data_IF_411832847019
#
_entry.id   IF_411832847019
#
_cell.length_a   1.000
_cell.length_b   1.000
_cell.length_c   1.000
_cell.angle_alpha   90.00
_cell.angle_beta   90.00
_cell.angle_gamma   90.00
#
_symmetry.space_group_name_H-M   'P 1'
#
loop_
_entity.id
_entity.type
_entity.pdbx_description
1 polymer ?
#
# COMPACT_ATOMS: atom_id res chain seq x y z
N UNK A 1 -31.94 -4.67 33.66
CA UNK A 1 -30.84 -3.81 34.08
C UNK A 1 -29.77 -3.76 32.80
N UNK A 2 -29.56 -1.91 32.71
CA UNK A 2 -28.04 -1.71 31.74
C UNK A 2 -27.16 -2.51 32.15
N UNK A 3 -26.27 -3.49 32.03
CA UNK A 3 -24.74 -3.73 32.18
C UNK A 3 -23.89 -2.69 31.30
N UNK A 4 -23.11 -2.26 32.29
CA UNK A 4 -21.93 -0.88 31.89
C UNK A 4 -20.61 -2.07 31.88
N UNK A 5 -20.71 -2.24 30.36
CA UNK A 5 -18.93 -3.23 29.87
C UNK A 5 -18.13 -1.72 29.70
N UNK A 6 -16.62 -2.04 29.76
CA UNK A 6 -15.94 -1.04 29.96
C UNK A 6 -15.68 -0.51 28.24
N UNK A 7 -15.77 0.71 27.84
CA UNK A 7 -15.72 1.42 26.90
C UNK A 7 -13.76 0.93 26.56
N UNK A 8 -14.06 0.65 25.16
CA UNK A 8 -12.29 0.03 24.38
C UNK A 8 -11.70 0.64 23.80
N UNK A 9 -12.24 2.12 23.68
CA UNK A 9 -11.86 3.39 22.85
C UNK A 9 -10.16 3.33 22.98
N UNK A 10 -9.27 3.09 22.49
CA UNK A 10 -8.15 2.95 22.92
C UNK A 10 -7.16 4.34 22.04
N UNK A 11 -6.77 4.66 23.29
CA UNK A 11 -5.35 6.20 23.11
C UNK A 11 -4.33 5.42 22.33
N UNK A 12 -4.04 5.97 21.25
CA UNK A 12 -2.30 5.69 20.52
C UNK A 12 -1.48 4.95 20.63
N UNK A 13 -1.24 4.05 19.58
CA UNK A 13 0.32 3.41 18.94
C UNK A 13 -0.07 3.17 17.80
N UNK A 14 0.53 4.02 16.76
CA UNK A 14 0.79 3.75 15.31
C UNK A 14 1.37 2.70 14.76
N UNK A 15 2.42 2.08 15.36
CA UNK A 15 2.51 0.26 15.06
C UNK A 15 1.12 -0.41 14.85
N UNK A 16 0.40 -0.84 15.91
CA UNK A 16 -0.97 -1.46 16.12
C UNK A 16 -2.27 -1.33 14.86
N UNK A 17 -2.06 0.11 14.76
CA UNK A 17 -2.95 0.61 13.94
C UNK A 17 -2.96 0.08 12.40
N UNK A 18 -1.51 0.25 11.92
CA UNK A 18 -0.60 -0.26 10.79
C UNK A 18 -1.42 -1.79 10.46
N UNK A 19 -0.77 -3.00 11.68
CA UNK A 19 -1.17 -3.88 11.03
C UNK A 19 -2.88 -4.29 11.54
N UNK A 20 -3.82 -3.72 11.76
CA UNK A 20 -4.74 -4.00 11.88
C UNK A 20 -5.77 -3.27 10.78
N UNK A 21 -4.80 -2.25 9.76
CA UNK A 21 -5.45 -1.81 8.17
C UNK A 21 -4.66 -3.14 7.75
N UNK A 22 -3.52 -3.51 7.66
CA UNK A 22 -3.33 -4.76 6.48
C UNK A 22 -4.06 -5.80 7.34
N UNK A 23 -4.51 -6.00 8.42
CA UNK A 23 -5.15 -7.48 8.50
C UNK A 23 -6.68 -7.33 7.91
N UNK A 24 -7.49 -6.21 8.63
CA UNK A 24 -8.49 -6.15 7.39
C UNK A 24 -8.71 -5.91 5.82
N UNK A 25 -7.61 -5.46 5.37
CA UNK A 25 -7.60 -5.42 3.98
C UNK A 25 -7.46 -7.18 3.55
N UNK A 26 -6.48 -7.69 4.24
CA UNK A 26 -6.50 -9.06 4.06
C UNK A 26 -7.91 -10.18 4.26
N UNK A 27 -8.63 -9.67 4.83
CA UNK A 27 -10.01 -10.29 5.22
C UNK A 27 -10.72 -10.23 3.84
N UNK A 28 -10.75 -8.66 3.60
CA UNK A 28 -11.78 -7.94 2.92
C UNK A 28 -11.47 -8.53 1.39
N UNK A 29 -10.14 -8.73 1.07
CA UNK A 29 -9.74 -9.81 -0.03
C UNK A 29 -10.12 -11.16 -0.15
N UNK A 30 -9.69 -11.61 1.24
CA UNK A 30 -10.20 -12.92 0.81
C UNK A 30 -11.66 -13.49 0.93
N UNK A 31 -12.86 -12.39 1.68
CA UNK A 31 -14.00 -12.24 1.07
C UNK A 31 -14.64 -12.09 -0.52
N UNK A 32 -13.74 -11.29 -1.00
CA UNK A 32 -14.24 -10.87 -2.58
C UNK A 32 -13.81 -12.43 -3.02
N UNK A 33 -12.64 -13.12 -2.83
CA UNK A 33 -12.52 -14.19 -3.73
C UNK A 33 -13.87 -15.48 -3.25
N UNK A 34 -14.38 -15.31 -1.55
CA UNK A 34 -15.42 -16.42 -1.57
C UNK A 34 -16.53 -16.68 -2.63
N UNK A 35 -16.54 -17.95 -3.12
CA UNK A 35 -17.80 -17.96 -3.95
C UNK A 35 -18.96 -17.78 -3.43
N UNK A 36 -19.25 -17.41 -2.39
CA UNK A 36 -20.55 -17.29 -1.60
C UNK A 36 -21.17 -15.77 -2.54
N UNK A 37 -20.03 -14.91 -3.00
CA UNK A 37 -20.35 -13.34 -3.13
C UNK A 37 -21.13 -12.49 -2.10
N UNK A 38 -21.05 -13.16 -1.22
CA UNK A 38 -21.94 -12.07 0.07
C UNK A 38 -21.40 -10.69 0.08
N UNK A 39 -22.39 -9.68 0.48
CA UNK A 39 -21.94 -8.25 0.65
C UNK A 39 -21.02 -8.38 2.46
N UNK A 40 -20.56 -7.93 1.77
CA UNK A 40 -19.89 -7.13 3.40
C UNK A 40 -19.46 -5.57 3.38
N UNK A 41 -19.18 -5.54 5.08
CA UNK A 41 -18.11 -4.56 5.44
C UNK A 41 -17.48 -4.82 6.60
N UNK A 42 -16.76 -3.83 6.53
CA UNK A 42 -15.30 -4.23 7.44
C UNK A 42 -15.12 -2.76 8.45
N UNK A 43 -14.23 -3.06 9.31
CA UNK A 43 -14.23 -1.31 10.07
C UNK A 43 -13.08 -1.61 11.02
N UNK A 44 -12.56 -1.19 11.35
CA UNK A 44 -11.23 -1.06 12.35
C UNK A 44 -11.71 -0.10 13.42
N UNK A 45 -11.32 -0.16 15.16
CA UNK A 45 -11.28 0.19 16.21
C UNK A 45 -12.66 0.70 16.19
N UNK A 46 -14.08 -0.18 15.93
CA UNK A 46 -15.47 0.56 16.59
C UNK A 46 -15.93 -0.52 17.50
N UNK A 47 -15.96 -1.79 17.12
CA UNK A 47 -16.16 -2.99 18.46
C UNK A 47 -14.68 -3.94 18.92
N UNK A 48 -14.32 -4.10 18.14
CA UNK A 48 -12.36 -4.32 18.04
C UNK A 48 -11.83 -4.16 17.16
N UNK A 49 -10.22 -4.78 17.33
CA UNK A 49 -9.53 -3.90 16.05
C UNK A 49 -9.69 -4.27 15.06
N UNK A 50 -10.12 -5.05 14.52
CA UNK A 50 -11.09 -5.53 13.16
C UNK A 50 -11.89 -6.08 13.47
N UNK A 51 -13.28 -5.80 12.84
CA UNK A 51 -14.49 -5.73 12.85
C UNK A 51 -15.45 -6.08 11.04
N UNK A 52 -15.99 -7.34 10.37
CA UNK A 52 -16.46 -7.79 9.57
C UNK A 52 -18.12 -8.24 9.75
N UNK A 53 -19.07 -7.36 9.02
CA UNK A 53 -19.88 -8.21 9.05
C UNK A 53 -20.28 -8.84 7.67
N UNK A 54 -20.82 -9.71 7.14
CA UNK A 54 -20.86 -9.99 6.07
C UNK A 54 -22.83 -10.53 6.06
N UNK A 55 -23.46 -10.18 5.25
CA UNK A 55 -24.45 -10.76 5.09
C UNK A 55 -25.12 -11.40 3.71
N UNK A 56 -25.22 -12.57 4.09
CA UNK A 56 -25.63 -13.30 3.11
C UNK A 56 -27.29 -13.70 2.94
N UNK A 57 -27.65 -14.14 1.76
CA UNK A 57 -29.17 -14.22 1.42
C UNK A 57 -29.97 -15.33 2.94
N UNK A 58 -29.36 -15.96 3.53
CA UNK A 58 -30.51 -16.65 4.61
C UNK A 58 -29.43 -16.30 6.20
N UNK A 59 -28.23 -15.74 6.02
CA UNK A 59 -27.80 -15.58 7.68
C UNK A 59 -26.56 -14.30 7.46
N UNK A 60 -26.66 -13.76 8.53
CA UNK A 60 -25.38 -12.87 8.73
C UNK A 60 -25.18 -13.27 9.58
N UNK A 61 -23.44 -13.54 9.44
CA UNK A 61 -22.47 -13.66 10.45
C UNK A 61 -21.49 -12.37 10.34
N UNK A 62 -20.61 -12.41 11.43
CA UNK A 62 -19.84 -11.26 12.15
C UNK A 62 -18.91 -11.79 12.93
N UNK A 63 -17.60 -11.27 12.59
CA UNK A 63 -16.53 -11.53 12.28
C UNK A 63 -15.54 -10.27 13.55
N UNK A 64 -14.71 -10.66 14.71
CA UNK A 64 -14.85 -9.75 15.83
C UNK A 64 -12.91 -10.34 15.43
N UNK A 65 -11.86 -9.74 15.40
CA UNK A 65 -10.43 -9.96 15.62
C UNK A 65 -9.90 -8.56 16.76
N UNK A 66 -8.74 -9.22 17.46
CA UNK A 66 -8.09 -8.56 18.37
C UNK A 66 -6.30 -8.91 18.07
N UNK A 67 -5.33 -8.05 17.51
CA UNK A 67 -4.36 -7.94 16.75
C UNK A 67 -3.32 -7.65 17.73
N UNK A 68 -2.20 -8.68 18.03
CA UNK A 68 -1.37 -8.83 18.77
C UNK A 68 0.17 -9.00 18.48
N UNK A 69 0.89 -7.78 17.90
CA UNK A 69 2.07 -7.36 17.64
C UNK A 69 2.98 -7.46 18.29
N UNK A 70 4.41 -9.13 18.64
CA UNK A 70 4.95 -8.41 19.83
C UNK A 70 6.30 -9.16 18.90
N UNK A 71 7.20 -9.58 20.11
CA UNK A 71 8.16 -9.74 19.13
C UNK A 71 8.32 -11.29 18.71
N UNK A 72 9.07 -12.24 17.72
CA UNK A 72 8.79 -13.64 17.32
C UNK A 72 9.22 -14.21 18.37
N UNK A 73 10.42 -13.76 19.76
CA UNK A 73 10.91 -14.79 20.33
C UNK A 73 9.70 -14.60 21.80
N UNK A 74 8.58 -13.84 21.89
CA UNK A 74 7.66 -13.94 22.56
C UNK A 74 6.88 -15.08 22.83
N UNK A 75 6.51 -15.94 23.76
CA UNK A 75 5.31 -16.89 23.85
C UNK A 75 4.34 -16.53 24.87
N UNK A 76 3.30 -16.94 24.03
CA UNK A 76 1.82 -16.87 24.89
C UNK A 76 1.59 -18.01 25.44
N UNK A 77 1.00 -17.76 26.60
CA UNK A 77 0.07 -19.37 27.56
C UNK A 77 -1.07 -18.40 27.72
N UNK A 78 -2.37 -19.35 28.06
CA UNK A 78 -3.72 -18.84 28.45
C UNK A 78 -3.29 -18.14 29.85
N UNK A 79 -2.38 -17.95 30.41
CA UNK A 79 -1.96 -16.91 31.57
C UNK A 79 -1.94 -15.31 31.19
N UNK A 80 -1.31 -15.07 30.18
CA UNK A 80 -0.44 -14.48 29.66
C UNK A 80 -1.74 -13.04 29.34
N UNK A 81 -1.39 -11.84 29.76
CA UNK A 81 -2.41 -10.74 30.23
C UNK A 81 -3.04 -10.29 28.62
N UNK A 82 -2.56 -10.30 27.46
CA UNK A 82 -3.04 -10.13 27.02
C UNK A 82 -4.13 -11.30 25.93
N UNK A 83 -3.89 -12.58 26.32
CA UNK A 83 -5.08 -13.44 26.04
C UNK A 83 -6.17 -12.69 26.38
N UNK A 84 -5.98 -13.59 28.49
CA UNK A 84 -7.03 -12.93 29.05
C UNK A 84 -7.92 -12.39 28.81
N UNK A 85 -7.38 -11.16 28.07
CA UNK A 85 -7.57 -9.39 28.24
C UNK A 85 -8.41 -9.71 27.25
N UNK A 86 -8.09 -10.03 25.81
CA UNK A 86 -8.94 -10.56 25.01
C UNK A 86 -10.29 -11.83 24.83
N UNK A 87 -9.70 -12.50 26.31
CA UNK A 87 -11.05 -13.37 26.47
C UNK A 87 -11.94 -13.10 27.04
N UNK A 88 -11.63 -12.07 27.99
CA UNK A 88 -13.23 -10.96 28.78
C UNK A 88 -13.65 -10.04 27.45
N UNK A 89 -12.95 -9.68 26.65
CA UNK A 89 -13.57 -9.00 25.87
C UNK A 89 -14.28 -9.64 24.48
N UNK A 90 -14.20 -10.53 24.70
CA UNK A 90 -14.83 -11.42 23.55
C UNK A 90 -16.57 -12.22 24.05
N UNK A 91 -15.73 -12.00 26.06
CA UNK A 91 -17.23 -13.25 26.66
C UNK A 91 -17.89 -11.90 26.82
N UNK A 92 -17.61 -10.52 26.79
CA UNK A 92 -18.71 -9.15 26.83
C UNK A 92 -18.85 -8.84 25.71
N UNK A 93 -18.39 -9.21 24.84
CA UNK A 93 -19.58 -8.94 23.23
C UNK A 93 -20.72 -10.34 22.97
N UNK A 94 -19.93 -11.35 23.32
CA UNK A 94 -20.97 -13.00 23.24
C UNK A 94 -21.57 -12.24 24.19
N UNK A 95 -21.60 -12.47 25.11
CA UNK A 95 -23.25 -12.64 26.49
C UNK A 95 -23.80 -10.99 25.93
N UNK A 96 -23.27 -10.14 25.84
CA UNK A 96 -24.11 -9.03 25.42
C UNK A 96 -25.20 -8.58 23.70
N UNK A 97 -24.57 -9.84 22.96
CA UNK A 97 -25.44 -9.62 22.18
C UNK A 97 -25.26 -11.01 20.62
N UNK A 98 -24.77 -11.96 21.28
CA UNK A 98 -24.60 -12.91 20.45
C UNK A 98 -24.66 -14.46 21.08
N UNK A 99 -24.78 -14.65 22.41
CA UNK A 99 -25.47 -15.76 23.54
C UNK A 99 -26.15 -17.17 22.48
N UNK A 100 -27.07 -16.52 21.76
CA UNK A 100 -27.93 -17.72 21.20
C UNK A 100 -27.76 -17.60 19.60
N UNK A 101 -26.61 -16.67 18.48
CA UNK A 101 -26.09 -17.07 17.70
C UNK A 101 -25.44 -17.66 17.37
N UNK A 102 -25.20 -18.35 16.09
CA UNK A 102 -24.28 -18.75 15.13
C UNK A 102 -23.70 -18.20 14.45
N UNK A 103 -23.78 -16.82 14.46
CA UNK A 103 -23.37 -15.70 13.65
C UNK A 103 -22.31 -15.15 13.59
N UNK A 104 -21.67 -15.24 15.32
CA UNK A 104 -20.36 -14.51 15.64
C UNK A 104 -19.16 -15.82 15.44
N UNK A 105 -18.00 -15.17 14.84
CA UNK A 105 -16.90 -15.55 15.02
C UNK A 105 -15.63 -14.79 15.46
N UNK A 106 -14.58 -14.78 16.45
CA UNK A 106 -13.56 -14.29 16.74
C UNK A 106 -12.90 -14.69 16.32
N UNK A 107 -11.35 -13.93 16.18
CA UNK A 107 -9.93 -14.05 16.00
C UNK A 107 -9.04 -13.68 17.01
N UNK A 108 -8.27 -14.40 17.37
CA UNK A 108 -7.19 -14.23 17.84
C UNK A 108 -5.74 -14.53 17.04
N UNK A 109 -5.61 -12.63 16.69
CA UNK A 109 -4.13 -13.16 16.01
C UNK A 109 -2.94 -12.48 16.13
N UNK A 110 -1.88 -12.98 16.30
CA UNK A 110 -0.55 -12.97 16.71
C UNK A 110 0.67 -13.17 16.47
N UNK A 111 1.49 -12.37 16.50
CA UNK A 111 3.43 -12.76 15.72
C UNK A 111 3.42 -13.56 16.82
N UNK A 112 3.40 -13.69 18.18
CA UNK A 112 3.72 -14.67 19.04
C UNK A 112 3.75 -15.75 19.34
N UNK A 113 4.72 -16.81 19.63
CA UNK A 113 4.11 -18.22 19.40
C UNK A 113 3.51 -18.80 20.46
N UNK A 114 3.44 -19.91 21.09
CA UNK A 114 2.91 -21.15 21.66
C UNK A 114 3.81 -21.33 23.22
N UNK A 115 4.01 -20.85 24.13
CA UNK A 115 4.08 -21.44 25.05
C UNK A 115 3.40 -22.52 26.42
N UNK A 116 4.24 -23.23 27.33
CA UNK A 116 3.57 -24.28 27.85
C UNK A 116 3.66 -23.59 29.58
N UNK A 117 1.81 -24.07 30.19
CA UNK A 117 1.67 -23.02 31.05
C UNK A 117 2.56 -23.28 32.20
N UNK A 118 3.47 -22.52 33.43
CA UNK A 118 4.45 -22.77 34.12
C UNK A 118 3.23 -22.86 35.73
N UNK A 119 2.25 -21.97 35.42
CA UNK A 119 1.91 -21.17 36.80
C UNK A 119 0.78 -22.71 37.19
N UNK A 120 0.58 -23.06 38.05
CA UNK A 120 -0.78 -23.98 38.60
C UNK A 120 -1.43 -23.67 39.30
N UNK A 121 -1.52 -22.75 39.92
CA UNK A 121 -2.13 -21.79 40.91
C UNK A 121 -2.70 -20.76 40.42
N UNK A 122 -3.81 -20.05 41.16
CA UNK A 122 -4.67 -18.81 40.58
C UNK A 122 -4.03 -17.84 41.80
N UNK A 123 -4.25 -16.74 41.66
CA UNK A 123 -4.03 -15.86 43.04
C UNK A 123 -4.85 -16.02 44.35
N UNK A 124 -6.23 -16.58 43.93
CA UNK A 124 -7.09 -16.67 45.23
C UNK A 124 -6.73 -18.08 45.83
N UNK A 125 -5.22 -18.49 44.87
CA UNK A 125 -5.14 -20.00 45.85
C UNK A 125 -5.43 -21.36 45.16
N UNK A 126 -6.67 -21.17 43.60
CA UNK A 126 -7.17 -22.18 43.41
C UNK A 126 -6.14 -22.75 43.00
N UNK A 127 -6.02 -24.31 43.07
CA UNK A 127 -5.03 -25.65 42.38
C UNK A 127 -5.70 -25.61 41.29
N UNK A 128 -4.71 -25.30 39.74
CA UNK A 128 -5.37 -25.57 38.54
C UNK A 128 -4.68 -27.14 37.92
N UNK A 129 -5.50 -28.15 37.65
CA UNK A 129 -4.66 -29.18 37.13
C UNK A 129 -4.64 -28.64 35.41
N UNK A 130 -3.58 -28.90 34.89
CA UNK A 130 -2.80 -28.40 33.85
C UNK A 130 -2.58 -29.94 32.89
N UNK A 131 -3.01 -29.32 31.50
CA UNK A 131 -2.85 -31.09 30.66
C UNK A 131 -1.16 -31.16 30.59
N UNK A 132 -0.88 -31.78 30.19
CA UNK A 132 0.66 -32.14 29.64
C UNK A 132 1.15 -30.87 28.35
N UNK A 133 0.05 -30.97 27.67
CA UNK A 133 0.31 -30.50 25.91
C UNK A 133 -0.05 -28.51 26.45
N UNK A 134 0.13 -27.44 25.84
CA UNK A 134 -0.30 -25.96 25.74
C UNK A 134 -1.76 -25.65 25.77
N UNK A 135 -2.53 -25.72 26.93
CA UNK A 135 -3.60 -24.87 26.39
C UNK A 135 -4.06 -24.29 25.38
N UNK A 136 -3.25 -23.19 25.20
CA UNK A 136 -2.92 -22.53 23.59
C UNK A 136 -3.32 -23.48 22.34
N UNK A 137 -2.18 -24.51 22.81
CA UNK A 137 -2.25 -25.09 20.79
C UNK A 137 -3.40 -26.30 21.15
N UNK A 138 -4.04 -26.66 22.20
CA UNK A 138 -5.18 -27.50 22.34
C UNK A 138 -6.70 -26.50 21.84
N UNK A 139 -6.63 -25.28 21.90
CA UNK A 139 -7.79 -24.41 21.13
C UNK A 139 -7.46 -24.18 19.98
N UNK A 140 -6.00 -24.15 19.75
CA UNK A 140 -5.90 -23.90 18.52
C UNK A 140 -6.08 -25.19 16.85
N UNK A 141 -5.65 -26.35 17.98
CA UNK A 141 -5.85 -27.13 17.12
C UNK A 141 -7.59 -27.58 17.17
N UNK A 142 -8.13 -26.78 18.00
CA UNK A 142 -9.67 -27.78 18.07
C UNK A 142 -9.62 -28.81 18.49
N UNK A 143 -8.91 -29.26 19.08
CA UNK A 143 -8.67 -30.65 20.14
C UNK A 143 -10.33 -30.44 21.14
N UNK A 144 -10.12 -32.11 21.73
CA UNK A 144 -11.19 -31.95 22.63
C UNK A 144 -10.80 -32.18 23.82
N UNK A 145 -11.34 -30.88 24.34
CA UNK A 145 -10.87 -30.80 26.22
C UNK A 145 -12.18 -31.22 27.02
N UNK A 146 -10.45 -32.03 28.13
CA UNK A 146 -10.95 -32.47 28.88
C UNK A 146 -11.75 -31.31 30.27
N UNK A 147 -12.80 -32.08 31.42
CA UNK A 147 -13.58 -31.01 32.00
C UNK A 147 -12.59 -30.40 32.81
N UNK A 148 -11.36 -30.89 33.28
CA UNK A 148 -10.27 -30.44 33.95
C UNK A 148 -9.39 -29.31 33.36
N UNK A 149 -9.07 -29.14 32.08
CA UNK A 149 -8.50 -28.29 31.18
C UNK A 149 -9.76 -26.86 30.75
N UNK A 150 -10.79 -27.81 30.82
CA UNK A 150 -12.44 -26.63 30.51
C UNK A 150 -12.22 -25.63 31.44
N UNK A 151 -12.38 -26.43 33.05
CA UNK A 151 -12.47 -25.88 34.49
C UNK A 151 -10.97 -24.43 34.65
N UNK A 152 -10.01 -25.22 34.17
CA UNK A 152 -8.88 -24.06 34.37
C UNK A 152 -9.28 -23.30 33.82
N UNK A 153 -9.68 -23.23 32.34
CA UNK A 153 -9.28 -22.08 31.80
C UNK A 153 -10.92 -21.17 32.66
N UNK A 154 -12.22 -21.57 32.32
CA UNK A 154 -12.91 -20.84 33.35
C UNK A 154 -12.24 -20.05 34.52
N UNK A 155 -12.11 -21.09 35.53
CA UNK A 155 -11.44 -19.70 36.63
C UNK A 155 -10.04 -19.19 36.50
N UNK A 156 -9.54 -19.17 35.62
CA UNK A 156 -8.40 -18.21 34.85
C UNK A 156 -9.11 -16.94 34.17
N UNK A 157 -10.35 -17.19 33.26
CA UNK A 157 -11.09 -15.83 32.92
C UNK A 157 -11.71 -15.46 33.58
N UNK A 158 -12.39 -16.31 34.88
CA UNK A 158 -13.29 -15.57 36.12
C UNK A 158 -12.45 -14.49 36.93
N UNK A 159 -11.23 -15.20 37.12
CA UNK A 159 -9.92 -13.89 38.20
C UNK A 159 -10.01 -12.91 37.65
N UNK A 160 -9.48 -13.19 36.50
CA UNK A 160 -9.29 -11.69 35.39
C UNK A 160 -10.07 -11.07 35.17
N UNK A 161 -11.45 -11.17 34.62
CA UNK A 161 -12.86 -10.30 34.39
C UNK A 161 -12.90 -9.81 35.71
N UNK A 162 -12.99 -10.61 36.87
CA UNK A 162 -13.54 -9.94 38.20
C UNK A 162 -12.48 -8.72 38.84
N UNK A 163 -11.32 -9.24 38.50
CA UNK A 163 -10.13 -8.01 38.40
C UNK A 163 -10.48 -7.11 37.59
N UNK A 164 -10.93 -7.14 36.52
CA UNK A 164 -11.10 -5.48 35.20
C UNK A 164 -12.53 -5.02 36.20
N UNK A 165 -13.33 -5.43 36.48
CA UNK A 165 -14.50 -5.07 36.94
C UNK A 165 -14.92 -4.89 38.38
N UNK A 166 -13.73 -4.94 39.09
CA UNK A 166 -13.91 -4.80 40.02
C UNK A 166 -14.66 -3.56 41.07
N UNK A 167 -14.18 -2.57 39.74
CA UNK A 167 -14.44 -0.68 40.19
C UNK A 167 -15.55 -0.29 39.26
N UNK A 168 -15.90 -1.26 38.23
CA UNK A 168 -17.28 -0.91 37.34
C UNK A 168 -18.95 -1.47 38.26
N UNK A 169 -19.02 -0.14 37.99
CA UNK A 169 -20.52 -0.37 37.83
C UNK A 169 -21.65 -1.26 37.54
N UNK A 170 -22.25 -2.61 38.33
CA UNK A 170 -22.68 -3.60 37.49
C UNK A 170 -22.12 -4.61 37.57
N UNK A 171 -20.90 -4.33 37.84
CA UNK A 171 -19.56 -6.15 37.15
C UNK A 171 -19.61 -6.21 36.13
N UNK A 172 -20.47 -5.93 35.15
CA UNK A 172 -20.47 -6.33 33.48
C UNK A 172 -21.33 -7.64 33.60
N UNK A 173 -21.02 -8.67 32.95
CA UNK A 173 -21.12 -10.09 32.62
C UNK A 173 -21.00 -10.98 33.43
N UNK A 174 -20.88 -11.06 34.88
CA UNK A 174 -19.32 -11.91 35.58
C UNK A 174 -20.62 -12.63 35.93
N UNK A 175 -21.90 -12.57 36.47
CA UNK A 175 -22.83 -13.33 36.80
C UNK A 175 -23.42 -14.71 35.80
N UNK A 176 -23.31 -14.11 34.15
CA UNK A 176 -23.41 -15.29 33.21
C UNK A 176 -21.64 -15.76 33.26
N UNK A 177 -21.29 -15.00 33.54
CA UNK A 177 -19.27 -15.94 33.36
C UNK A 177 -19.38 -17.03 34.31
N UNK A 178 -19.91 -16.39 35.54
CA UNK A 178 -20.07 -17.64 36.78
C UNK A 178 -21.23 -18.56 36.67
N UNK A 179 -22.34 -18.68 36.08
CA UNK A 179 -23.86 -19.51 35.51
C UNK A 179 -23.39 -20.28 34.46
N UNK A 180 -22.03 -20.16 33.58
CA UNK A 180 -21.66 -20.69 32.10
C UNK A 180 -21.25 -22.32 32.85
N UNK A 181 -22.18 -23.37 31.95
CA UNK A 181 -21.58 -25.00 32.02
C UNK A 181 -20.20 -24.69 31.18
N UNK A 182 -19.97 -26.16 32.05
CA UNK A 182 -18.15 -26.02 30.78
C UNK A 182 -18.64 -26.74 29.44
N UNK A 183 -20.04 -26.87 29.18
CA UNK A 183 -20.52 -27.64 27.61
C UNK A 183 -20.56 -25.89 26.95
N UNK A 184 -21.50 -24.88 27.47
CA UNK A 184 -21.40 -23.42 26.65
C UNK A 184 -20.04 -22.79 26.51
N UNK A 185 -18.85 -22.94 27.58
CA UNK A 185 -17.59 -22.45 27.76
C UNK A 185 -16.84 -23.40 26.45
N UNK A 186 -17.33 -24.28 26.27
CA UNK A 186 -16.59 -25.40 25.50
C UNK A 186 -17.42 -24.69 23.69
N UNK A 187 -18.58 -24.65 23.82
CA UNK A 187 -19.16 -23.89 22.50
C UNK A 187 -18.61 -22.67 22.09
N UNK A 188 -18.40 -21.54 23.39
CA UNK A 188 -17.97 -20.19 23.66
C UNK A 188 -16.69 -20.07 22.46
N UNK A 189 -15.62 -20.89 23.38
CA UNK A 189 -14.51 -21.18 22.94
C UNK A 189 -13.93 -21.49 21.43
N UNK A 190 -15.15 -22.73 21.45
CA UNK A 190 -15.26 -23.27 19.42
C UNK A 190 -15.48 -22.04 18.58
N UNK A 191 -16.17 -20.75 18.88
CA UNK A 191 -16.03 -19.76 17.76
C UNK A 191 -14.78 -19.03 17.78
N UNK A 192 -14.04 -18.77 18.82
CA UNK A 192 -12.67 -18.00 18.31
C UNK A 192 -11.76 -19.04 17.35
N UNK A 193 -11.01 -18.31 16.34
CA UNK A 193 -10.27 -18.86 15.74
C UNK A 193 -8.67 -18.21 16.09
N UNK A 194 -7.56 -19.45 16.55
CA UNK A 194 -6.51 -18.97 17.12
C UNK A 194 -5.34 -18.52 15.98
N UNK A 195 -4.98 -17.68 15.87
CA UNK A 195 -4.14 -17.31 15.28
C UNK A 195 -2.55 -17.19 15.23
N UNK A 196 -2.01 -17.89 15.84
CA UNK A 196 -0.23 -18.09 16.58
C UNK A 196 0.50 -18.28 15.42
N UNK A 197 1.74 -16.88 16.12
CA UNK A 197 2.98 -17.39 15.41
C UNK A 197 2.97 -17.00 13.85
N UNK A 198 2.19 -15.63 13.50
CA UNK A 198 1.04 -14.87 12.30
C UNK A 198 2.36 -14.45 11.55
N UNK A 199 2.23 -13.49 10.56
CA UNK A 199 3.00 -12.95 9.74
C UNK A 199 3.27 -11.20 10.14
N UNK A 200 4.22 -10.87 10.55
CA UNK A 200 5.02 -9.43 10.82
C UNK A 200 3.88 -8.53 10.15
N UNK A 201 3.83 -7.03 10.43
CA UNK A 201 3.71 -6.21 9.53
C UNK A 201 4.43 -5.95 8.29
N UNK A 202 5.53 -6.55 7.70
CA UNK A 202 6.68 -6.73 6.40
C UNK A 202 5.98 -7.76 5.71
N UNK A 203 6.11 -9.36 6.14
CA UNK A 203 5.57 -10.27 5.62
C UNK A 203 4.32 -10.23 5.29
N UNK A 204 2.89 -9.77 6.05
CA UNK A 204 1.72 -9.81 6.04
C UNK A 204 1.55 -8.61 4.54
N UNK A 205 2.30 -7.49 4.52
CA UNK A 205 1.89 -6.78 3.51
C UNK A 205 2.67 -7.62 2.45
N UNK A 206 4.01 -8.08 2.17
CA UNK A 206 3.71 -8.98 0.79
C UNK A 206 2.50 -9.89 0.46
N UNK A 207 2.33 -10.94 1.81
CA UNK A 207 1.18 -11.69 1.54
C UNK A 207 -0.51 -11.01 0.83
N UNK A 208 -0.29 -9.70 1.42
CA UNK A 208 -1.40 -8.74 0.43
C UNK A 208 -1.56 -8.58 -0.44
N UNK A 209 0.00 -8.15 -0.73
CA UNK A 209 0.57 -7.77 -2.36
C UNK A 209 0.18 -9.27 -3.26
N UNK A 210 0.31 -10.21 -3.06
CA UNK A 210 0.20 -11.53 -3.39
C UNK A 210 -1.04 -12.20 -3.74
N UNK A 211 -2.16 -11.93 -2.55
CA UNK A 211 -3.92 -11.87 -2.94
C UNK A 211 -4.25 -10.53 -3.45
N UNK A 212 -4.19 -9.52 -3.76
CA UNK A 212 -4.10 -8.47 -4.69
C UNK A 212 -3.58 -9.02 -5.83
N UNK A 213 -2.79 -9.65 -6.49
CA UNK A 213 -1.95 -10.03 -7.61
C UNK A 213 -3.15 -11.02 -8.02
N UNK A 214 -3.53 -11.99 -7.24
CA UNK A 214 -4.49 -13.13 -7.56
C UNK A 214 -5.34 -13.16 -7.27
N UNK A 215 -6.09 -12.13 -6.99
CA UNK A 215 -7.74 -11.66 -7.11
C UNK A 215 -8.22 -11.62 -8.45
N UNK A 216 -9.41 -12.34 -8.17
CA UNK A 216 -10.26 -12.27 -9.25
C UNK A 216 -11.11 -10.53 -10.11
N UNK A 217 -10.65 -9.81 -9.27
CA UNK A 217 -10.47 -8.39 -9.77
C UNK A 217 -9.79 -7.71 -10.94
N UNK A 218 -8.46 -8.76 -10.62
CA UNK A 218 -7.24 -8.38 -11.52
C UNK A 218 -8.18 -8.07 -12.90
N UNK A 219 -6.97 -7.18 -14.19
CA UNK A 219 -7.18 -7.28 -15.35
C UNK A 219 -5.75 -6.48 -15.91
N UNK A 220 -6.15 -6.72 -17.22
CA UNK A 220 -4.45 -6.35 -18.02
C UNK A 220 -4.01 -4.66 -17.40
N UNK A 221 -5.02 -4.26 -17.36
CA UNK A 221 -4.61 -2.79 -17.10
C UNK A 221 -4.46 -2.35 -15.22
N UNK A 222 -4.53 -3.23 -14.18
CA UNK A 222 -4.33 -3.45 -13.37
C UNK A 222 -2.88 -3.78 -12.29
N UNK A 223 -2.87 -5.18 -13.84
CA UNK A 223 -1.38 -5.88 -13.77
C UNK A 223 -0.38 -4.93 -13.32
N UNK A 224 0.36 -5.64 -12.75
CA UNK A 224 1.90 -4.92 -11.71
C UNK A 224 1.54 -3.36 -11.29
N UNK A 225 0.31 -3.32 -11.04
CA UNK A 225 -0.29 -1.87 -10.02
C UNK A 225 -0.99 -2.26 -8.34
N UNK A 226 -0.17 -3.86 -7.92
CA UNK A 226 -0.60 -3.98 -6.73
C UNK A 226 -0.17 -3.62 -5.63
N UNK A 227 1.19 -2.77 -5.15
CA UNK A 227 1.33 -1.76 -4.75
C UNK A 227 0.27 -0.35 -4.43
N UNK A 228 0.08 0.03 -5.60
CA UNK A 228 -0.85 1.33 -5.63
C UNK A 228 -2.32 0.49 -5.18
N UNK A 229 -2.82 -0.68 -5.87
CA UNK A 229 -4.31 -1.01 -5.21
C UNK A 229 -3.79 -1.08 -3.81
N UNK A 230 -2.54 -1.57 -3.02
CA UNK A 230 -3.22 -1.62 -1.18
C UNK A 230 -2.99 -0.41 -1.14
N UNK A 231 -1.97 0.35 -1.70
CA UNK A 231 -1.72 1.69 -1.12
C UNK A 231 -3.29 2.91 -0.92
N UNK A 232 -4.23 2.91 -2.24
CA UNK A 232 -5.41 3.33 -1.78
C UNK A 232 -6.61 2.37 -0.66
N UNK A 233 -6.30 0.93 -0.64
CA UNK A 233 -7.11 0.45 0.30
C UNK A 233 -6.49 0.78 1.30
N UNK A 234 -5.36 1.33 1.94
CA UNK A 234 -4.88 1.66 3.03
C UNK A 234 -5.15 3.21 3.28
N UNK A 235 -4.99 3.91 2.35
CA UNK A 235 -5.50 5.06 2.01
C UNK A 235 -7.15 5.29 3.05
N UNK A 236 -8.22 4.38 2.00
CA UNK A 236 -9.45 4.59 2.02
C UNK A 236 -9.73 4.33 3.47
N UNK A 237 -9.20 3.22 4.29
CA UNK A 237 -9.11 3.00 5.75
C UNK A 237 -8.78 3.82 6.49
N UNK A 238 -7.81 4.96 6.28
CA UNK A 238 -7.52 5.98 6.86
C UNK A 238 -8.26 6.83 7.07
N UNK A 239 -8.95 7.53 5.72
CA UNK A 239 -9.76 8.35 5.65
C UNK A 239 -10.99 7.82 7.14
N UNK A 240 -11.64 7.04 7.05
CA UNK A 240 -12.94 5.97 6.87
C UNK A 240 -13.27 6.38 8.44
N UNK A 241 -11.68 5.65 9.15
CA UNK A 241 -11.65 6.01 10.86
C UNK A 241 -11.89 6.81 10.83
N UNK A 242 -11.60 8.06 10.46
CA UNK A 242 -11.71 9.24 11.43
C UNK A 242 -13.06 10.13 11.09
N UNK A 243 -13.95 9.44 10.46
CA UNK A 243 -15.06 9.88 10.24
C UNK A 243 -15.80 10.18 11.81
N UNK A 244 -16.53 11.12 12.01
CA UNK A 244 -17.37 11.18 13.33
C UNK A 244 -18.57 10.19 13.61
N UNK A 245 -19.38 9.93 12.43
CA UNK A 245 -20.33 9.20 12.37
C UNK A 245 -20.11 7.44 12.22
N UNK A 246 -20.26 6.72 12.81
CA UNK A 246 -19.81 5.53 12.89
C UNK A 246 -19.96 4.57 11.54
N UNK A 247 -21.58 4.85 11.27
CA UNK A 247 -21.72 4.07 9.34
C UNK A 247 -20.70 4.23 8.78
N UNK A 248 -20.41 5.50 8.44
CA UNK A 248 -19.48 6.43 7.51
C UNK A 248 -17.87 5.98 7.87
N UNK A 249 -17.70 4.70 9.17
CA UNK A 249 -15.83 4.51 9.30
C UNK A 249 -16.65 3.30 8.66
N UNK A 250 -17.34 2.21 7.88
CA UNK A 250 -16.79 1.51 7.60
C UNK A 250 -16.68 1.61 6.27
N UNK A 251 -15.61 0.55 5.57
CA UNK A 251 -15.56 -0.43 4.07
C UNK A 251 -16.52 -1.16 3.42
N UNK A 252 -16.75 -1.12 2.85
CA UNK A 252 -18.01 -2.26 1.97
C UNK A 252 -17.23 -2.94 0.84
N UNK A 253 -17.62 -3.85 0.01
CA UNK A 253 -17.07 -4.89 -0.62
C UNK A 253 -16.85 -3.72 -2.25
N UNK A 254 -17.98 -2.87 -1.99
CA UNK A 254 -18.37 -1.82 -3.37
C UNK A 254 -16.99 -0.78 -3.25
N UNK A 255 -16.44 -0.91 -2.41
CA UNK A 255 -15.08 0.67 -2.13
C UNK A 255 -14.30 -0.33 -2.61
N UNK A 256 -13.84 -1.08 -1.89
CA UNK A 256 -12.83 -1.85 -2.59
C UNK A 256 -13.01 -2.63 -4.40
N UNK A 257 -13.74 -3.09 -4.65
CA UNK A 257 -14.39 -2.99 -6.32
C UNK A 257 -13.73 -2.21 -7.10
N UNK A 258 -14.41 -0.68 -6.31
CA UNK A 258 -14.27 0.48 -6.82
C UNK A 258 -12.94 1.04 -7.00
N UNK A 259 -11.66 0.87 -5.87
CA UNK A 259 -10.81 0.75 -5.85
C UNK A 259 -9.79 0.08 -6.68
N UNK A 260 -9.76 -1.04 -7.55
CA UNK A 260 -9.65 -1.73 -8.49
C UNK A 260 -10.09 -0.96 -9.76
N UNK A 261 -11.09 -0.33 -9.93
CA UNK A 261 -11.50 0.51 -11.52
C UNK A 261 -10.88 1.80 -11.53
N UNK A 262 -10.64 2.50 -10.18
CA UNK A 262 -9.83 3.75 -10.23
C UNK A 262 -8.55 4.14 -10.46
N UNK A 263 -8.08 2.42 -10.29
CA UNK A 263 -6.57 1.51 -10.74
C UNK A 263 -6.54 1.89 -11.83
N UNK A 264 -7.59 0.58 -12.65
CA UNK A 264 -7.89 0.60 -13.84
C UNK A 264 -7.58 1.44 -14.53
N UNK A 265 -8.22 2.78 -14.74
CA UNK A 265 -8.34 4.15 -15.20
C UNK A 265 -7.39 4.73 -14.96
N UNK A 266 -6.50 4.95 -14.15
CA UNK A 266 -4.94 5.08 -14.33
C UNK A 266 -3.88 4.63 -15.78
N UNK A 267 -3.98 6.25 -16.35
CA UNK A 267 -3.10 5.58 -17.70
C UNK A 267 -1.52 5.23 -16.84
N UNK A 268 -1.56 3.88 -17.02
CA UNK A 268 -0.54 3.63 -16.59
C UNK A 268 0.83 4.22 -17.93
N UNK A 269 2.34 4.40 -17.70
CA UNK A 269 2.96 5.17 -18.76
C UNK A 269 3.13 3.64 -19.53
N UNK A 270 2.47 2.81 -19.89
CA UNK A 270 2.12 1.54 -21.02
C UNK A 270 3.41 1.47 -21.64
N UNK A 271 3.90 2.05 -22.44
CA UNK A 271 4.82 2.63 -23.37
C UNK A 271 5.69 3.61 -23.52
N UNK A 272 6.24 3.96 -22.22
CA UNK A 272 6.98 4.99 -21.90
C UNK A 272 8.58 4.55 -22.38
N UNK A 273 9.10 5.04 -23.65
CA UNK A 273 10.13 5.12 -24.46
C UNK A 273 11.47 4.98 -22.98
N UNK A 274 11.91 3.98 -23.07
CA UNK A 274 12.69 3.48 -22.15
C UNK A 274 14.32 4.49 -22.49
N UNK A 275 14.69 5.02 -23.45
CA UNK A 275 15.71 5.88 -23.91
C UNK A 275 16.00 7.32 -22.64
N UNK A 276 14.71 7.44 -21.82
CA UNK A 276 15.39 8.51 -20.65
C UNK A 276 16.29 8.28 -20.05
N UNK A 277 16.48 6.69 -19.99
CA UNK A 277 17.51 6.13 -19.06
C UNK A 277 19.17 6.69 -19.45
N UNK A 278 19.30 6.56 -20.96
CA UNK A 278 20.37 7.11 -21.52
C UNK A 278 20.50 8.42 -21.57
N UNK A 279 19.70 9.33 -21.24
CA UNK A 279 20.02 10.81 -21.01
C UNK A 279 20.82 11.40 -20.11
N UNK A 280 20.30 10.64 -18.88
CA UNK A 280 21.28 10.93 -17.93
C UNK A 280 22.96 10.17 -17.81
N UNK A 281 23.40 9.43 -18.87
CA UNK A 281 24.49 8.48 -18.99
C UNK A 281 25.55 9.78 -20.25
N UNK A 282 24.47 9.85 -21.34
CA UNK A 282 25.10 11.04 -21.77
C UNK A 282 25.59 12.41 -21.35
N UNK A 283 24.86 12.72 -19.94
CA UNK A 283 24.92 14.19 -19.26
C UNK A 283 26.07 13.99 -18.83
N UNK A 284 26.51 12.81 -18.39
CA UNK A 284 28.14 12.78 -17.45
C UNK A 284 29.51 12.69 -18.22
N UNK A 285 28.82 12.77 -20.03
CA UNK A 285 29.99 12.72 -21.13
C UNK A 285 30.34 14.26 -21.32
N UNK A 286 29.25 15.06 -21.35
CA UNK A 286 29.27 16.50 -21.98
C UNK A 286 30.71 17.12 -21.37
N UNK A 287 31.61 17.77 -22.40
CA UNK A 287 32.92 17.78 -22.35
C UNK A 287 33.01 19.44 -22.60
N UNK A 288 32.11 20.32 -23.64
CA UNK A 288 31.90 21.47 -24.19
C UNK A 288 31.14 22.06 -23.01
N UNK A 289 31.15 23.86 -22.79
CA UNK A 289 30.75 23.64 -21.52
C UNK A 289 30.21 25.27 -21.80
N UNK A 290 30.05 25.63 -22.73
CA UNK A 290 29.65 26.36 -23.78
C UNK A 290 28.09 27.01 -23.55
N UNK A 291 27.43 27.80 -23.65
CA UNK A 291 26.19 28.05 -23.51
C UNK A 291 25.40 28.16 -25.12
N UNK A 292 24.64 28.13 -25.11
CA UNK A 292 23.81 28.69 -26.82
C UNK A 292 24.40 29.54 -27.35
N UNK A 293 24.44 30.98 -26.38
CA UNK A 293 24.78 32.34 -27.37
C UNK A 293 26.23 32.30 -27.31
N UNK A 294 27.28 31.48 -26.67
CA UNK A 294 28.55 31.20 -26.91
C UNK A 294 28.91 30.36 -28.16
N UNK A 295 27.94 29.23 -28.42
CA UNK A 295 28.16 28.38 -29.73
C UNK A 295 27.73 29.08 -30.30
N UNK A 296 26.20 30.02 -30.78
CA UNK A 296 25.79 30.52 -32.15
C UNK A 296 27.04 31.60 -32.23
N UNK A 297 27.75 32.69 -31.65
CA UNK A 297 28.52 33.41 -31.84
C UNK A 297 30.25 32.93 -32.25
N UNK A 298 30.80 32.35 -31.90
CA UNK A 298 31.77 31.23 -32.21
C UNK A 298 31.51 30.43 -33.84
N UNK A 299 30.27 30.77 -34.31
CA UNK A 299 29.99 30.31 -35.88
C UNK A 299 29.72 31.43 -36.44
N UNK A 300 28.82 32.13 -36.04
CA UNK A 300 28.55 33.84 -36.70
C UNK A 300 28.65 34.63 -35.51
N UNK A 301 29.97 35.60 -35.89
CA UNK A 301 30.57 36.33 -34.70
C UNK A 301 29.28 37.89 -34.82
N UNK A 302 28.76 38.47 -36.35
CA UNK A 302 28.17 39.68 -36.08
C UNK A 302 26.47 39.20 -35.96
N UNK A 303 26.36 38.20 -34.64
CA UNK A 303 24.88 37.62 -35.19
C UNK A 303 23.98 38.73 -33.77
N UNK A 304 23.23 39.37 -33.84
CA UNK A 304 22.34 40.45 -32.92
C UNK A 304 22.26 40.07 -31.88
N UNK A 305 22.61 40.30 -31.11
CA UNK A 305 22.20 39.92 -29.97
C UNK A 305 20.94 39.89 -29.11
N UNK A 306 19.80 40.84 -29.64
CA UNK A 306 18.95 40.83 -29.23
C UNK A 306 17.59 39.64 -29.75
N UNK A 307 18.33 39.06 -31.03
CA UNK A 307 17.80 37.86 -31.78
C UNK A 307 18.27 36.61 -31.09
N UNK A 308 19.71 36.88 -30.61
CA UNK A 308 19.93 35.57 -30.07
C UNK A 308 19.11 35.40 -28.46
N UNK A 309 18.60 36.37 -27.79
CA UNK A 309 17.59 36.05 -26.86
C UNK A 309 16.63 35.15 -26.89
N UNK A 310 15.97 34.89 -28.36
CA UNK A 310 14.59 34.47 -28.91
C UNK A 310 15.30 33.09 -28.36
N UNK A 311 16.31 32.46 -29.15
CA UNK A 311 16.49 31.29 -28.93
C UNK A 311 17.33 30.66 -27.29
N UNK A 312 17.53 31.56 -26.68
CA UNK A 312 17.96 31.03 -25.20
C UNK A 312 16.21 31.74 -24.65
N UNK A 313 15.64 31.70 -24.68
CA UNK A 313 13.86 31.67 -24.21
C UNK A 313 13.42 30.60 -24.69
N UNK A 314 13.50 30.20 -25.85
CA UNK A 314 13.32 28.86 -26.45
C UNK A 314 13.96 27.64 -25.81
N UNK A 315 15.44 27.49 -25.34
CA UNK A 315 15.62 26.74 -24.23
C UNK A 315 15.65 26.46 -23.01
N UNK A 316 15.10 27.40 -22.11
CA UNK A 316 14.72 27.97 -20.87
C UNK A 316 12.93 27.88 -20.88
N UNK A 317 12.14 27.30 -21.88
CA UNK A 317 11.20 27.50 -21.86
C UNK A 317 10.67 25.90 -21.96
N UNK A 318 11.98 25.13 -23.06
CA UNK A 318 11.94 23.50 -22.78
C UNK A 318 12.56 23.12 -21.60
N UNK A 319 13.80 23.63 -21.01
CA UNK A 319 13.62 23.39 -19.70
C UNK A 319 12.39 23.45 -18.67
N UNK A 320 11.31 24.05 -18.60
CA UNK A 320 10.48 24.87 -17.74
C UNK A 320 9.59 23.55 -18.17
N UNK A 321 9.32 23.32 -19.19
CA UNK A 321 8.38 22.01 -19.81
C UNK A 321 8.78 20.54 -19.56
N UNK A 322 10.48 20.51 -19.78
CA UNK A 322 11.39 19.29 -18.50
C UNK A 322 10.46 19.03 -17.26
N UNK A 323 10.67 20.14 -16.41
CA UNK A 323 10.53 20.06 -15.16
C UNK A 323 8.97 19.82 -14.29
N UNK A 324 7.89 19.95 -15.63
CA UNK A 324 6.59 20.27 -15.37
C UNK A 324 6.44 18.96 -15.68
N UNK A 325 7.11 18.03 -16.40
CA UNK A 325 6.59 17.21 -17.19
C UNK A 325 7.18 15.64 -16.70
N UNK A 326 6.85 14.06 -17.08
CA UNK A 326 6.83 13.14 -16.93
C UNK A 326 8.30 12.26 -17.92
N UNK A 327 8.03 11.33 -17.13
CA UNK A 327 9.51 10.28 -18.13
C UNK A 327 9.47 10.56 -19.85
N UNK A 328 8.30 10.55 -20.25
CA UNK A 328 8.42 10.63 -21.94
C UNK A 328 8.75 11.91 -22.46
N UNK A 329 8.97 12.79 -21.76
CA UNK A 329 9.51 14.23 -22.13
C UNK A 329 11.04 13.99 -22.11
N UNK A 330 11.15 13.28 -21.00
CA UNK A 330 13.03 13.13 -21.33
C UNK A 330 13.52 11.55 -22.43
N UNK A 331 12.45 10.66 -22.79
CA UNK A 331 12.59 10.59 -23.01
C UNK A 331 12.87 10.79 -24.69
N UNK A 332 11.84 11.65 -25.21
CA UNK A 332 11.96 12.35 -26.49
C UNK A 332 13.06 13.46 -26.43
N UNK A 333 13.58 13.98 -25.53
CA UNK A 333 14.68 14.74 -25.24
C UNK A 333 15.85 14.12 -26.02
N UNK A 334 15.95 12.69 -25.37
CA UNK A 334 16.98 11.59 -25.85
C UNK A 334 16.81 11.72 -27.72
N UNK A 335 15.51 11.23 -27.72
CA UNK A 335 15.54 10.66 -29.22
C UNK A 335 15.97 12.07 -30.18
N UNK A 336 15.53 13.19 -29.92
CA UNK A 336 15.85 15.00 -30.37
C UNK A 336 17.54 15.04 -30.11
N UNK A 337 18.34 14.34 -29.52
CA UNK A 337 19.80 14.10 -29.28
C UNK A 337 20.02 13.31 -30.32
N UNK A 338 19.58 11.65 -30.43
CA UNK A 338 20.00 10.96 -31.53
C UNK A 338 19.77 11.72 -33.04
N UNK A 339 18.67 12.48 -33.49
CA UNK A 339 18.73 12.94 -34.38
C UNK A 339 19.89 13.96 -34.44
N UNK A 340 19.96 14.90 -33.15
CA UNK A 340 22.01 15.62 -33.58
C UNK A 340 22.87 14.65 -34.07
N UNK A 341 23.00 13.71 -33.57
CA UNK A 341 24.27 12.39 -33.78
C UNK A 341 24.13 12.42 -35.26
N UNK A 342 22.85 12.00 -35.46
CA UNK A 342 22.62 11.60 -36.53
C UNK A 342 22.74 12.54 -37.70
N UNK A 343 22.53 13.65 -37.94
CA UNK A 343 23.00 15.17 -38.61
C UNK A 343 24.47 15.11 -38.60
N UNK A 344 24.87 15.09 -37.29
CA UNK A 344 26.59 15.43 -37.57
C UNK A 344 27.53 14.83 -37.63
N UNK A 345 26.96 12.99 -37.84
CA UNK A 345 27.40 12.00 -38.56
C UNK A 345 27.53 12.03 -40.41
N UNK A 346 26.26 12.70 -40.65
CA UNK A 346 26.33 12.49 -42.18
C UNK A 346 26.68 13.79 -42.58
N UNK A 347 26.61 15.12 -42.02
CA UNK A 347 26.56 16.66 -42.40
C UNK A 347 27.99 16.95 -42.18
N UNK A 348 29.19 17.64 -42.70
CA UNK A 348 30.26 18.31 -42.33
C UNK A 348 29.14 19.55 -41.26
N UNK A 349 30.46 19.90 -39.78
CA UNK A 349 30.24 20.50 -39.43
C UNK A 349 30.51 22.12 -39.94
N UNK A 350 29.65 23.19 -39.28
CA UNK A 350 29.75 24.46 -39.43
C UNK A 350 31.31 24.95 -39.95
N UNK A 351 32.01 25.35 -40.93
CA UNK A 351 32.73 26.32 -41.12
C UNK A 351 32.63 27.75 -41.12
N UNK A 352 33.92 28.40 -39.91
CA UNK A 352 33.21 29.53 -39.83
C UNK A 352 33.50 30.71 -41.04
N UNK A 353 33.71 31.81 -41.00
CA UNK A 353 32.28 32.23 -40.32
C UNK A 353 30.78 32.23 -41.26
N UNK A 354 29.41 31.75 -40.69
CA UNK A 354 28.27 31.54 -41.14
C UNK A 354 27.89 33.22 -40.90
N UNK A 355 26.19 32.92 -41.96
CA UNK A 355 25.16 33.46 -42.02
C UNK A 355 23.88 32.54 -40.95
N UNK A 356 23.28 33.06 -40.55
CA UNK A 356 22.37 32.79 -39.35
C UNK A 356 21.30 31.60 -40.14
N UNK A 357 21.13 32.06 -41.30
CA UNK A 357 20.21 31.43 -42.14
C UNK A 357 21.05 29.76 -42.17
N UNK A 358 22.37 29.68 -42.51
CA UNK A 358 22.93 28.47 -42.23
C UNK A 358 22.72 27.39 -41.01
N UNK A 359 22.38 28.51 -39.91
CA UNK A 359 22.25 27.95 -38.54
C UNK A 359 20.77 27.46 -38.46
N UNK A 360 19.97 27.85 -38.86
CA UNK A 360 18.59 28.03 -39.57
C UNK A 360 18.31 26.68 -40.03
N UNK A 361 19.17 26.39 -40.99
CA UNK A 361 18.88 24.95 -41.88
C UNK A 361 19.50 23.84 -40.99
N UNK A 362 20.57 23.94 -40.00
CA UNK A 362 20.85 22.99 -39.32
C UNK A 362 19.54 22.62 -38.33
N UNK A 363 19.16 23.70 -38.01
CA UNK A 363 17.87 23.66 -36.76
C UNK A 363 17.34 22.93 -37.54
N UNK A 364 16.72 23.39 -38.80
CA UNK A 364 15.64 22.79 -40.05
C UNK A 364 15.69 20.90 -40.01
N UNK A 365 16.87 20.86 -40.40
CA UNK A 365 17.37 19.14 -40.75
C UNK A 365 17.60 18.54 -39.36
N UNK A 366 17.94 18.32 -38.62
CA UNK A 366 17.67 18.25 -36.99
C UNK A 366 15.96 17.67 -37.44
N UNK A 367 15.49 18.85 -36.75
CA UNK A 367 13.81 18.93 -36.52
C UNK A 367 13.20 17.81 -37.19
N UNK A 368 13.41 17.77 -38.90
CA UNK A 368 12.95 16.91 -39.51
C UNK A 368 13.42 15.36 -38.98
N UNK A 369 14.78 15.16 -39.07
CA UNK A 369 15.10 14.05 -38.92
C UNK A 369 14.28 13.25 -37.55
N UNK A 370 14.24 14.43 -36.17
CA UNK A 370 13.53 14.28 -34.77
C UNK A 370 12.11 13.62 -35.05
N UNK A 371 11.29 14.34 -35.91
CA UNK A 371 10.00 14.66 -36.43
C UNK A 371 9.62 13.11 -36.63
N UNK A 372 10.63 12.45 -37.65
CA UNK A 372 10.35 11.62 -38.49
C UNK A 372 10.76 10.03 -37.91
N UNK A 373 11.93 10.06 -37.02
CA UNK A 373 11.78 9.04 -35.77
C UNK A 373 10.73 8.83 -34.97
N UNK A 374 10.59 10.32 -34.27
CA UNK A 374 9.66 10.57 -32.84
C UNK A 374 7.91 9.95 -34.43
N UNK A 375 7.83 9.73 -35.16
CA UNK A 375 6.28 9.28 -35.51
C UNK A 375 6.31 7.69 -36.20
N UNK A 376 7.76 7.22 -36.44
CA UNK A 376 7.67 6.29 -36.48
C UNK A 376 7.63 5.46 -34.71
N UNK A 377 8.39 5.81 -33.88
CA UNK A 377 8.21 5.33 -32.49
C UNK A 377 6.89 5.26 -31.93
N UNK A 378 6.11 6.46 -32.36
CA UNK A 378 4.35 6.36 -31.70
C UNK A 378 3.58 5.54 -32.26
N UNK A 379 4.01 4.13 -32.62
CA UNK A 379 3.54 2.93 -33.15
C UNK A 379 3.39 2.03 -31.86
N UNK A 380 4.89 2.36 -31.01
CA UNK A 380 5.92 1.34 -29.93
C UNK A 380 5.68 2.61 -28.50
N UNK A 381 5.54 3.62 -28.52
CA UNK A 381 5.82 4.21 -27.46
C UNK A 381 4.65 5.50 -27.65
N UNK A 382 4.42 6.16 -26.03
CA UNK A 382 3.49 7.15 -25.95
C UNK A 382 4.46 8.18 -25.51
N UNK A 383 4.21 9.22 -26.32
CA UNK A 383 4.80 10.66 -26.06
C UNK A 383 3.90 11.92 -25.60
N UNK A 384 4.07 12.15 -24.11
CA UNK A 384 2.95 12.84 -24.13
C UNK A 384 2.86 14.64 -24.57
N UNK A 385 3.71 15.00 -25.06
CA UNK A 385 4.06 15.82 -25.49
C UNK A 385 4.99 15.43 -27.39
N UNK A 386 5.18 15.66 -28.14
CA UNK A 386 5.51 15.66 -29.66
C UNK A 386 5.91 16.14 -30.74
N UNK A 387 4.60 17.90 -30.84
CA UNK A 387 4.65 18.17 -31.82
C UNK A 387 6.13 19.20 -32.24
N UNK A 388 6.16 19.53 -33.60
CA UNK A 388 7.30 20.05 -33.56
C UNK A 388 7.81 21.62 -33.45
N UNK A 389 6.93 22.22 -32.90
CA UNK A 389 7.22 23.47 -32.00
C UNK A 389 8.36 23.14 -30.48
N UNK A 390 7.50 22.02 -29.50
CA UNK A 390 8.51 21.23 -28.57
C UNK A 390 9.86 20.80 -29.26
N UNK A 391 9.47 19.87 -30.27
CA UNK A 391 10.95 19.63 -30.37
C UNK A 391 12.02 20.67 -31.07
N UNK A 392 11.28 21.70 -32.12
CA UNK A 392 12.31 23.02 -31.84
C UNK A 392 12.68 23.18 -30.75
N UNK A 393 12.19 23.49 -29.68
CA UNK A 393 12.81 23.95 -27.96
C UNK A 393 13.28 23.34 -27.26
N UNK A 394 13.52 21.57 -28.00
CA UNK A 394 14.04 20.98 -26.89
C UNK A 394 15.87 21.15 -27.77
N UNK A 395 15.76 20.94 -29.40
CA UNK A 395 17.01 21.38 -29.94
C UNK A 395 17.54 22.36 -29.29
N UNK A 396 17.10 23.43 -29.19
CA UNK A 396 17.92 25.07 -28.42
C UNK A 396 17.98 24.53 -27.36
N UNK A 397 17.56 23.44 -26.09
CA UNK A 397 17.85 22.88 -24.97
C UNK A 397 19.02 22.44 -24.86
N UNK A 398 19.11 20.99 -25.74
CA UNK A 398 20.48 20.56 -26.16
C UNK A 398 21.49 21.41 -26.03
N UNK A 399 21.50 22.46 -27.26
CA UNK A 399 22.51 23.19 -27.54
C UNK A 399 23.26 23.78 -26.40
N UNK A 400 21.82 24.58 -25.33
CA UNK A 400 22.59 25.13 -24.39
C UNK A 400 22.59 24.50 -23.51
N UNK A 401 22.27 23.37 -23.07
CA UNK A 401 22.58 21.84 -21.80
C UNK A 401 24.00 21.69 -22.59
N UNK A 402 24.64 21.97 -23.40
CA UNK A 402 26.06 21.20 -23.85
C UNK A 402 25.82 19.71 -24.52
N UNK A 403 24.68 19.69 -24.70
CA UNK A 403 24.89 18.25 -25.59
C UNK A 403 25.28 17.85 -27.09
N UNK A 404 25.14 19.42 -27.58
CA UNK A 404 25.36 19.72 -29.12
C UNK A 404 26.13 21.10 -29.43
N UNK A 405 26.86 21.21 -30.71
CA UNK A 405 27.86 22.34 -30.44
C UNK A 405 27.67 22.40 -32.35
N UNK A 406 27.32 23.65 -32.88
CA UNK A 406 27.27 23.95 -34.34
C UNK A 406 28.90 23.33 -35.15
N UNK A 407 29.81 23.94 -34.51
CA UNK A 407 31.46 23.95 -34.87
C UNK A 407 31.60 22.40 -34.10
N UNK A 408 31.49 21.51 -33.36
CA UNK A 408 32.10 20.68 -32.80
C UNK A 408 31.24 19.10 -33.16
N UNK A 409 29.85 19.66 -33.64
CA UNK A 409 28.46 18.44 -33.34
C UNK A 409 28.08 18.53 -31.79
N UNK A 410 27.60 16.73 -31.86
CA UNK A 410 27.68 15.77 -30.89
C UNK A 410 28.38 15.80 -29.76
N UNK A 411 28.29 15.96 -28.46
CA UNK A 411 29.30 15.55 -27.26
C UNK A 411 29.11 14.15 -26.82
N UNK A 412 29.83 13.12 -28.06
CA UNK A 412 30.00 12.21 -27.93
C UNK A 412 31.79 11.82 -27.51
N UNK A 413 32.28 11.71 -26.73
CA UNK A 413 33.77 11.23 -26.65
C UNK A 413 34.57 12.17 -26.75
#
# INVERSE_FOLDING_TARGET
MTQHIIDRDASDKTKGFRLQKIRAIKHMLDEIESPRNVMFYASIEVQEDVSIVKIGDQETSTYFEEDKNYDEDTNFTLFSGAVLNTLVSFSDIYFSKWQESDGVVFGFYTTAGIGKERKASLQNGTILTLPDSPILKLLKDKEELSESVLSAIKYALLEEYEKQYEKVVGHGNLENLKSLSLEELSVFLSKIQWCFGQENEIALKDSVIALIKNSSLQNIQTEKKEEFIFSLLMERLDERQNLPNLVDRFIYRSDVKLIFKEVESESLDINTDPAWLELKKQQARITDKRNLEDKIRAVCPDYDVQKAGRYARMASLSKHEESESNRSFKSLKYRVFEACDQYYSEEPLIEVPVRIEEIKAVVNSIKTIAEENVKQLKSDYTYAVSNGVTIERIIFNLYDECFASFDKGVSND
#
